data_IF_517133004381
#
_entry.id   IF_517133004381
#
_cell.length_a   1.000
_cell.length_b   1.000
_cell.length_c   1.000
_cell.angle_alpha   90.00
_cell.angle_beta   90.00
_cell.angle_gamma   90.00
#
_symmetry.space_group_name_H-M   'P 1'
#
loop_
_entity.id
_entity.type
_entity.pdbx_description
1 polymer ?
#
# COMPACT_ATOMS: atom_id res chain seq x y z
N UNK A 1 63.49 -34.06 53.87
CA UNK A 1 64.19 -33.89 52.41
C UNK A 1 62.84 -33.67 51.43
N UNK A 2 62.54 -32.79 51.15
CA UNK A 2 62.54 -32.12 49.94
C UNK A 2 62.53 -32.85 48.52
N UNK A 3 62.19 -32.49 47.71
CA UNK A 3 61.89 -31.51 46.70
C UNK A 3 60.43 -31.77 45.73
N UNK A 4 60.62 -30.26 45.44
CA UNK A 4 59.51 -29.72 44.91
C UNK A 4 59.42 -30.41 43.32
N UNK A 5 58.40 -29.90 42.45
CA UNK A 5 57.90 -28.95 41.31
C UNK A 5 58.29 -29.80 39.82
N UNK A 6 57.68 -29.87 38.77
CA UNK A 6 57.92 -29.71 37.75
C UNK A 6 56.04 -29.45 37.24
N UNK A 7 55.10 -28.24 37.09
CA UNK A 7 55.31 -27.85 35.91
C UNK A 7 54.92 -28.22 34.59
N UNK A 8 53.17 -28.59 34.23
CA UNK A 8 52.95 -26.84 33.67
C UNK A 8 53.50 -26.32 32.69
N UNK A 9 53.16 -27.34 31.58
CA UNK A 9 53.25 -26.36 30.22
C UNK A 9 52.74 -27.51 29.12
N UNK A 10 51.38 -27.90 28.94
CA UNK A 10 50.58 -27.69 27.76
C UNK A 10 49.24 -27.25 27.78
N UNK A 11 48.86 -26.29 28.44
CA UNK A 11 47.89 -25.12 28.55
C UNK A 11 47.84 -23.85 28.56
N UNK A 12 48.43 -23.34 27.37
CA UNK A 12 48.56 -22.11 26.61
C UNK A 12 48.49 -21.25 25.75
N UNK A 13 48.99 -22.36 24.69
CA UNK A 13 49.06 -22.14 23.24
C UNK A 13 47.89 -21.81 22.10
N UNK A 14 46.66 -22.62 23.11
CA UNK A 14 45.55 -22.40 22.16
C UNK A 14 44.42 -21.65 22.67
N UNK A 15 44.32 -20.49 23.38
CA UNK A 15 43.41 -19.48 23.27
C UNK A 15 43.45 -18.27 23.03
N UNK A 16 44.03 -17.89 22.07
CA UNK A 16 44.60 -17.00 21.02
C UNK A 16 44.37 -16.49 20.08
N UNK A 17 43.80 -18.00 19.13
CA UNK A 17 43.50 -18.26 17.63
C UNK A 17 42.28 -17.46 17.37
N UNK A 18 41.51 -17.90 18.71
CA UNK A 18 40.01 -17.65 18.51
C UNK A 18 39.22 -16.11 18.62
N UNK A 19 40.18 -14.99 19.01
CA UNK A 19 39.38 -13.96 19.27
C UNK A 19 39.73 -13.20 17.51
N UNK A 20 40.85 -12.92 17.45
CA UNK A 20 40.54 -12.27 16.12
C UNK A 20 39.65 -12.45 14.67
N UNK A 21 39.25 -14.29 14.68
CA UNK A 21 38.13 -14.09 13.65
C UNK A 21 36.72 -13.78 13.86
N UNK A 22 36.20 -13.57 15.02
CA UNK A 22 35.11 -13.56 15.51
C UNK A 22 35.04 -12.02 15.19
N UNK A 23 36.02 -10.88 15.29
CA UNK A 23 35.83 -9.30 15.29
C UNK A 23 35.56 -8.66 14.21
N UNK A 24 36.08 -9.61 13.21
CA UNK A 24 36.47 -9.09 12.35
C UNK A 24 34.51 -9.42 10.74
N UNK A 25 34.35 -10.58 10.91
CA UNK A 25 32.66 -10.71 10.71
C UNK A 25 31.65 -9.41 11.10
N UNK A 26 31.97 -8.72 11.65
CA UNK A 26 30.69 -8.02 12.37
C UNK A 26 30.35 -6.76 11.28
N UNK A 27 31.74 -6.05 10.66
CA UNK A 27 31.93 -4.88 9.75
C UNK A 27 31.39 -5.17 8.92
N UNK A 28 30.84 -5.72 7.82
CA UNK A 28 31.06 -6.37 6.60
C UNK A 28 29.36 -6.56 6.10
N UNK A 29 28.68 -6.25 7.35
CA UNK A 29 27.15 -6.39 7.57
C UNK A 29 26.76 -5.28 7.32
N UNK A 30 26.90 -4.12 7.80
CA UNK A 30 26.51 -2.95 7.86
C UNK A 30 26.68 -1.77 5.99
N UNK A 31 27.49 -2.23 5.30
CA UNK A 31 27.41 -1.62 3.55
C UNK A 31 26.61 -2.36 2.89
N UNK A 32 26.27 -3.49 3.16
CA UNK A 32 25.15 -4.41 2.18
C UNK A 32 23.82 -3.70 2.61
N UNK A 33 23.33 -3.44 3.11
CA UNK A 33 21.98 -3.28 3.82
C UNK A 33 21.62 -1.19 3.21
N UNK A 34 22.96 -0.72 3.46
CA UNK A 34 22.19 0.77 2.93
C UNK A 34 22.49 0.98 1.05
N UNK A 35 22.97 -0.03 0.33
CA UNK A 35 22.72 0.28 -1.34
C UNK A 35 21.51 -0.21 -1.85
N UNK A 36 20.74 -1.49 -0.73
CA UNK A 36 19.30 -1.96 -1.54
C UNK A 36 18.35 -0.79 -1.23
N UNK A 37 18.23 0.27 -0.67
CA UNK A 37 17.63 1.15 -0.02
C UNK A 37 16.71 2.16 -1.11
N UNK A 38 17.71 2.40 -1.76
CA UNK A 38 17.92 3.74 -3.15
C UNK A 38 17.37 3.32 -4.49
N UNK A 39 17.12 2.39 -4.77
CA UNK A 39 16.29 1.93 -6.05
C UNK A 39 14.90 2.04 -6.71
N UNK A 40 14.11 1.81 -5.17
CA UNK A 40 12.48 1.85 -5.18
C UNK A 40 11.98 2.77 -5.87
N UNK A 41 12.74 4.18 -6.23
CA UNK A 41 11.80 5.32 -6.49
C UNK A 41 11.53 5.60 -7.86
N UNK A 42 11.89 4.90 -8.78
CA UNK A 42 11.88 5.50 -10.07
C UNK A 42 10.45 5.14 -11.19
N UNK A 43 9.90 3.54 -9.81
CA UNK A 43 8.39 3.34 -10.62
C UNK A 43 7.16 4.22 -10.08
N UNK A 44 7.56 5.11 -9.20
CA UNK A 44 6.12 5.83 -8.45
C UNK A 44 5.62 6.84 -9.01
N UNK A 45 6.89 7.55 -9.95
CA UNK A 45 6.25 8.67 -10.97
C UNK A 45 5.48 8.79 -11.88
N UNK A 46 4.97 7.65 -12.53
CA UNK A 46 4.42 7.14 -14.21
C UNK A 46 2.85 6.39 -13.59
N UNK A 47 3.14 5.92 -12.26
CA UNK A 47 1.37 5.67 -11.43
C UNK A 47 1.07 7.19 -10.63
N UNK A 48 1.71 8.20 -10.59
CA UNK A 48 0.90 9.36 -10.64
C UNK A 48 0.38 10.18 -11.57
N UNK A 49 1.05 9.92 -12.74
CA UNK A 49 0.72 10.56 -13.64
C UNK A 49 -0.87 10.19 -14.32
N UNK A 50 -0.98 8.89 -14.16
CA UNK A 50 -2.41 7.76 -14.81
C UNK A 50 -3.13 8.09 -13.68
N UNK A 51 -3.00 7.88 -12.36
CA UNK A 51 -4.15 8.09 -11.38
C UNK A 51 -5.36 8.90 -11.58
N UNK A 52 -5.47 9.99 -11.91
CA UNK A 52 -6.10 10.90 -12.29
C UNK A 52 -7.18 10.72 -13.75
N UNK A 53 -6.47 9.81 -14.48
CA UNK A 53 -7.10 9.11 -15.68
C UNK A 53 -8.28 7.72 -15.53
N UNK A 54 -7.86 7.19 -14.19
CA UNK A 54 -8.77 5.89 -13.74
C UNK A 54 -8.94 6.46 -12.52
N UNK A 55 -10.16 7.22 -12.04
CA UNK A 55 -10.62 7.29 -11.02
C UNK A 55 -11.28 6.52 -10.21
N UNK A 56 -12.17 5.08 -10.98
CA UNK A 56 -12.59 4.20 -10.53
C UNK A 56 -11.88 2.72 -10.32
N UNK A 57 -10.12 2.88 -10.13
CA UNK A 57 -9.59 2.08 -9.89
C UNK A 57 -9.19 1.31 -8.74
N UNK A 58 -10.38 2.09 -7.46
CA UNK A 58 -10.26 1.33 -5.99
C UNK A 58 -11.97 0.97 -5.89
N UNK A 59 -12.39 0.68 -7.12
CA UNK A 59 -13.65 0.42 -6.81
C UNK A 59 -14.91 1.61 -7.56
N UNK A 60 -16.25 0.92 -7.95
CA UNK A 60 -17.88 2.63 -8.37
C UNK A 60 -17.81 3.12 -6.95
N UNK A 61 -18.10 4.20 -7.06
CA UNK A 61 -19.33 4.65 -6.34
C UNK A 61 -20.49 4.06 -6.50
N UNK A 62 -21.00 3.55 -4.73
CA UNK A 62 -22.23 3.01 -4.62
C UNK A 62 -22.96 3.60 -3.46
N UNK A 63 -23.92 4.13 -3.60
CA UNK A 63 -24.95 4.16 -3.58
C UNK A 63 -26.51 3.53 -2.96
N UNK A 64 -26.27 2.93 -1.47
CA UNK A 64 -27.16 1.86 -1.66
C UNK A 64 -29.05 2.65 -1.88
N UNK A 65 -29.45 1.59 -2.03
CA UNK A 65 -30.57 1.26 -3.23
C UNK A 65 -30.36 2.76 -4.80
N UNK A 66 -29.80 3.02 -5.22
CA UNK A 66 -29.57 3.10 -6.36
C UNK A 66 -28.13 2.23 -7.21
N UNK A 67 -28.74 0.84 -7.23
CA UNK A 67 -27.94 0.04 -7.95
C UNK A 67 -28.46 0.33 -9.46
N UNK A 68 -27.18 0.58 -10.28
CA UNK A 68 -27.30 0.15 -11.79
C UNK A 68 -28.25 -0.67 -12.52
N UNK A 69 -29.33 0.70 -12.89
CA UNK A 69 -30.62 -0.34 -13.57
C UNK A 69 -32.09 0.11 -13.05
N UNK A 70 -32.07 0.87 -11.95
CA UNK A 70 -32.53 1.58 -11.11
C UNK A 70 -33.15 2.71 -11.85
N UNK A 71 -34.43 3.15 -12.01
CA UNK A 71 -35.22 4.64 -11.95
C UNK A 71 -35.31 5.27 -11.48
N UNK A 72 -34.71 6.46 -11.15
CA UNK A 72 -34.62 7.40 -10.16
C UNK A 72 -35.67 8.06 -10.91
N UNK A 73 -36.91 8.30 -10.05
CA UNK A 73 -38.23 9.17 -10.25
C UNK A 73 -38.34 9.80 -9.36
N UNK A 74 -39.66 10.40 -8.96
CA UNK A 74 -40.30 11.40 -7.94
C UNK A 74 -40.93 10.39 -6.35
N UNK A 75 -40.86 9.44 -6.73
CA UNK A 75 -41.37 8.21 -6.00
C UNK A 75 -39.84 7.71 -4.86
N UNK A 76 -38.59 7.79 -5.95
CA UNK A 76 -37.23 7.57 -4.83
C UNK A 76 -36.55 8.37 -4.87
N UNK A 77 -36.73 9.60 -5.63
CA UNK A 77 -35.74 10.87 -5.34
C UNK A 77 -34.65 11.04 -4.23
N UNK A 78 -35.57 11.15 -2.86
CA UNK A 78 -34.86 11.59 -1.74
C UNK A 78 -33.31 10.23 -1.51
N UNK A 79 -33.77 9.32 -2.29
CA UNK A 79 -31.97 8.13 -2.19
C UNK A 79 -31.05 9.09 -2.45
N UNK A 80 -30.74 10.29 -3.80
CA UNK A 80 -30.09 10.43 -4.04
C UNK A 80 -29.65 11.98 -3.67
N UNK A 81 -30.44 12.28 -2.35
CA UNK A 81 -30.30 13.86 -2.29
C UNK A 81 -28.66 14.11 -1.88
N UNK A 82 -27.96 13.12 -1.42
CA UNK A 82 -26.60 13.21 -0.95
C UNK A 82 -25.49 13.51 -2.28
N UNK A 83 -25.90 12.88 -3.43
CA UNK A 83 -25.15 12.35 -4.82
C UNK A 83 -25.74 13.68 -5.96
N UNK A 84 -26.69 13.77 -5.65
CA UNK A 84 -27.52 15.01 -6.98
C UNK A 84 -26.93 16.29 -6.24
N UNK A 85 -26.85 17.39 -7.31
CA UNK A 85 -26.81 18.61 -7.62
C UNK A 85 -28.40 18.91 -6.73
N UNK A 86 -28.81 19.99 -5.76
CA UNK A 86 -30.15 21.27 -5.46
C UNK A 86 -30.99 20.83 -6.89
N UNK A 87 -30.36 21.38 -7.74
CA UNK A 87 -30.89 21.72 -9.35
C UNK A 87 -31.60 20.43 -9.81
N UNK A 88 -30.84 19.65 -9.84
CA UNK A 88 -31.28 18.37 -10.57
C UNK A 88 -31.96 17.67 -9.67
N UNK A 89 -31.96 17.21 -8.44
CA UNK A 89 -33.29 16.92 -7.26
C UNK A 89 -34.59 17.30 -7.59
N UNK A 90 -34.25 18.62 -7.48
CA UNK A 90 -35.85 19.61 -7.87
C UNK A 90 -36.46 18.97 -8.90
N UNK A 91 -35.92 18.65 -10.34
CA UNK A 91 -36.30 18.23 -11.21
C UNK A 91 -36.86 16.84 -11.35
N UNK A 92 -36.20 16.40 -10.64
CA UNK A 92 -36.68 14.39 -10.30
C UNK A 92 -37.55 14.48 -9.51
N UNK A 93 -37.63 15.37 -8.70
CA UNK A 93 -39.10 15.67 -7.23
C UNK A 93 -40.14 16.05 -8.03
N UNK A 94 -40.35 16.96 -8.85
CA UNK A 94 -41.27 17.76 -9.48
C UNK A 94 -41.75 16.75 -10.59
N UNK A 95 -41.08 15.77 -10.88
CA UNK A 95 -41.21 14.53 -12.19
C UNK A 95 -41.25 14.86 -13.45
N UNK A 96 -40.64 16.28 -13.52
CA UNK A 96 -40.20 16.44 -15.11
C UNK A 96 -39.23 15.91 -15.71
N UNK A 97 -38.21 15.10 -14.88
CA UNK A 97 -37.26 14.16 -15.53
C UNK A 97 -37.04 13.03 -14.53
N UNK A 98 -36.77 11.78 -15.09
CA UNK A 98 -36.89 10.29 -14.38
C UNK A 98 -35.35 10.06 -15.12
N UNK A 99 -34.13 9.58 -13.88
CA UNK A 99 -33.29 9.47 -14.03
C UNK A 99 -32.60 7.58 -14.04
N UNK A 100 -32.11 6.95 -15.03
CA UNK A 100 -31.79 5.66 -15.28
C UNK A 100 -30.63 6.04 -14.87
N UNK A 101 -30.11 4.75 -13.40
CA UNK A 101 -28.43 5.32 -13.23
C UNK A 101 -27.97 3.65 -13.93
N UNK A 102 -27.07 4.35 -14.08
CA UNK A 102 -25.79 3.10 -15.51
C UNK A 102 -24.90 3.08 -14.38
N UNK A 103 -24.33 2.09 -15.07
CA UNK A 103 -22.88 1.54 -14.29
C UNK A 103 -21.97 2.69 -14.91
N UNK A 104 -21.09 3.03 -13.79
CA UNK A 104 -19.83 4.33 -14.09
C UNK A 104 -18.45 3.41 -15.11
N UNK A 105 -18.02 3.92 -15.58
CA UNK A 105 -16.43 3.47 -16.14
C UNK A 105 -15.53 4.39 -16.89
N UNK A 106 -13.67 4.02 -16.26
CA UNK A 106 -13.33 4.32 -16.88
C UNK A 106 -13.04 4.97 -18.86
N UNK A 107 -13.76 4.06 -19.03
CA UNK A 107 -13.46 3.82 -20.61
C UNK A 107 -14.75 3.81 -21.19
N UNK A 108 -15.01 4.85 -22.45
CA UNK A 108 -16.01 4.88 -23.16
C UNK A 108 -16.74 3.36 -23.68
N UNK A 109 -17.65 3.35 -24.11
CA UNK A 109 -18.68 2.34 -24.40
C UNK A 109 -18.08 2.30 -25.89
N UNK A 110 -17.96 0.68 -26.08
CA UNK A 110 -17.42 0.84 -27.43
C UNK A 110 -18.33 0.37 -28.82
#
# INVERSE_FOLDING_TARGET
MGHTSLSGHAAHKQSRRMRVVGLLSLLGSAAFFIGGLWCASVWAEDAALIAPFRPYTQGMPRVPGLDPGVMLSRANAQLAKDVLPAEVLQLVEAGDVELLIQDATDLPPR
#
